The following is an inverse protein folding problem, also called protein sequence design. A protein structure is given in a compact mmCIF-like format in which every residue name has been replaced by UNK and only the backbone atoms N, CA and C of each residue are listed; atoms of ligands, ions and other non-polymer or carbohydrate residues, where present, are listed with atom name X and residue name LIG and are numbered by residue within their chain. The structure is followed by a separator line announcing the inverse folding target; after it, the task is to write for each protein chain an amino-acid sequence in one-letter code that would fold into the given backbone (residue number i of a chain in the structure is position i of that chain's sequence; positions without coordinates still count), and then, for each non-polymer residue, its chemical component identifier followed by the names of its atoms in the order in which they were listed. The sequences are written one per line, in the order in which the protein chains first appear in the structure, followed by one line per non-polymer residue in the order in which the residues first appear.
data_IF_631718127057
#
_entry.id   IF_631718127057
#
_cell.length_a   1.000
_cell.length_b   1.000
_cell.length_c   1.000
_cell.angle_alpha   90.00
_cell.angle_beta   90.00
_cell.angle_gamma   90.00
#
_symmetry.space_group_name_H-M   'P 1'
#
loop_
_entity.id
_entity.type
_entity.pdbx_description
1 polymer ?
#
# COMPACT_ATOMS: atom_id res chain seq x y z
N UNK A 1 3.45 8.17 11.97
CA UNK A 1 2.50 7.23 11.20
C UNK A 1 3.22 6.33 11.92
N UNK A 2 2.11 5.15 12.32
CA UNK A 2 1.91 4.37 13.06
C UNK A 2 2.71 2.79 12.23
N UNK A 3 3.62 2.29 11.68
CA UNK A 3 3.76 1.40 11.21
C UNK A 3 3.46 -0.40 12.09
N UNK A 4 2.56 -0.78 10.91
CA UNK A 4 2.09 -2.11 11.24
C UNK A 4 3.34 -3.03 10.77
N UNK A 5 3.79 -4.24 11.87
CA UNK A 5 4.40 -5.14 11.03
C UNK A 5 3.91 -6.09 10.48
N UNK A 6 3.74 -5.95 8.61
CA UNK A 6 3.28 -6.82 7.96
C UNK A 6 4.24 -7.70 7.50
N UNK A 7 3.51 -9.34 8.07
CA UNK A 7 4.47 -10.44 7.53
C UNK A 7 5.17 -10.57 5.98
N UNK A 8 6.19 -10.74 5.92
CA UNK A 8 6.65 -11.06 4.34
C UNK A 8 5.71 -11.97 3.87
N UNK A 9 5.13 -12.96 4.10
CA UNK A 9 3.89 -13.96 3.30
C UNK A 9 2.86 -12.96 2.82
N UNK A 10 2.74 -11.97 2.71
CA UNK A 10 1.90 -10.50 2.28
C UNK A 10 2.16 -9.72 1.91
N UNK A 11 3.48 -9.41 1.65
CA UNK A 11 5.01 -8.56 0.89
C UNK A 11 4.38 -8.93 -0.64
N UNK A 12 3.76 -7.95 -1.46
CA UNK A 12 3.88 -7.84 -2.73
C UNK A 12 3.06 -6.92 -3.06
N UNK A 13 3.39 -6.59 -4.94
CA UNK A 13 3.26 -5.30 -5.93
C UNK A 13 1.92 -5.75 -6.50
N UNK A 14 1.30 -4.66 -6.72
CA UNK A 14 0.57 -4.95 -7.89
C UNK A 14 1.25 -3.33 -8.92
N UNK A 15 0.90 -3.80 -10.16
CA UNK A 15 1.11 -2.49 -11.24
C UNK A 15 -0.05 -2.67 -11.69
N UNK A 16 -0.52 -1.86 -12.51
CA UNK A 16 -1.29 -0.92 -13.04
C UNK A 16 -0.94 -0.13 -14.06
N UNK A 17 -1.83 0.07 -15.24
CA UNK A 17 -1.86 0.79 -15.89
C UNK A 17 -0.30 0.57 -16.67
N UNK A 18 0.14 -0.26 -18.25
CA UNK A 18 1.05 -0.50 -19.11
C UNK A 18 0.93 0.35 -20.50
N UNK A 19 -0.01 1.45 -20.65
CA UNK A 19 -0.25 1.94 -21.36
C UNK A 19 1.02 2.44 -22.69
N UNK A 20 0.82 2.27 -23.41
CA UNK A 20 2.21 3.06 -24.38
C UNK A 20 1.65 4.11 -24.85
N UNK A 21 2.17 5.36 -25.39
CA UNK A 21 2.38 6.13 -25.69
C UNK A 21 3.40 5.91 -26.90
N UNK A 22 3.21 6.63 -28.19
CA UNK A 22 4.56 6.94 -28.96
C UNK A 22 6.03 6.95 -28.15
N UNK A 23 6.58 6.24 -27.64
CA UNK A 23 7.86 6.48 -27.37
C UNK A 23 7.91 6.52 -25.64
N UNK A 24 6.84 6.22 -25.36
CA UNK A 24 6.64 6.25 -23.83
C UNK A 24 5.98 5.26 -23.11
N UNK A 25 6.38 4.88 -21.89
CA UNK A 25 5.39 3.95 -20.80
C UNK A 25 5.29 4.73 -20.05
N UNK A 26 3.54 4.42 -19.00
CA UNK A 26 3.37 4.73 -17.35
C UNK A 26 3.08 3.97 -16.62
N UNK A 27 3.86 3.36 -16.11
CA UNK A 27 3.13 2.44 -14.57
C UNK A 27 2.78 2.92 -13.77
N UNK A 28 1.51 2.48 -12.82
CA UNK A 28 1.10 2.70 -11.69
C UNK A 28 1.25 1.59 -11.01
N UNK A 29 1.65 1.67 -10.04
CA UNK A 29 1.67 0.63 -8.44
C UNK A 29 1.51 1.01 -7.06
N UNK A 30 1.27 0.21 -6.27
CA UNK A 30 1.76 -0.23 -5.18
C UNK A 30 1.99 -1.08 -4.39
N UNK A 31 3.23 -0.97 -3.28
CA UNK A 31 3.94 -2.92 -3.03
C UNK A 31 3.56 -2.12 -1.16
N UNK A 32 4.25 -2.97 -0.47
CA UNK A 32 3.69 -3.13 0.72
C UNK A 32 5.51 -3.00 1.23
N UNK A 33 5.80 -1.66 1.96
CA UNK A 33 6.83 -1.46 2.36
C UNK A 33 6.95 -1.00 3.77
N UNK A 34 7.53 -1.34 5.13
CA UNK A 34 7.66 -1.35 6.75
C UNK A 34 6.82 -0.91 6.74
N UNK A 35 5.04 -1.79 6.96
CA UNK A 35 4.39 -1.69 7.52
C UNK A 35 3.38 -0.29 6.70
N UNK A 36 3.66 0.28 5.60
CA UNK A 36 2.88 1.16 4.85
C UNK A 36 2.47 0.55 3.37
N UNK A 37 2.02 1.00 2.92
CA UNK A 37 1.48 0.96 0.99
C UNK A 37 2.25 2.33 0.57
N UNK A 38 3.43 1.92 -0.60
CA UNK A 38 4.16 2.82 -1.22
C UNK A 38 3.25 3.06 -2.59
N UNK A 39 2.56 4.11 -2.80
CA UNK A 39 1.54 4.23 -3.72
C UNK A 39 3.32 4.99 -4.90
N UNK A 40 3.25 4.09 -6.21
CA UNK A 40 4.13 4.73 -7.26
C UNK A 40 3.74 5.22 -8.26
N UNK A 41 4.20 6.05 -9.15
CA UNK A 41 3.92 5.57 -11.20
C UNK A 41 5.42 6.00 -11.34
N UNK A 42 5.75 5.46 -12.57
CA UNK A 42 6.85 5.59 -13.06
C UNK A 42 7.41 5.33 -14.14
N UNK A 43 7.68 6.31 -15.07
CA UNK A 43 7.25 6.56 -16.54
C UNK A 43 8.74 6.33 -17.08
N UNK A 44 8.46 5.62 -18.47
CA UNK A 44 9.76 5.16 -19.49
C UNK A 44 9.46 6.42 -20.21
N UNK A 45 11.10 6.83 -21.02
CA UNK A 45 11.79 6.64 -20.56
C UNK A 45 11.97 7.09 -19.18
N UNK A 46 13.10 6.73 -18.71
CA UNK A 46 13.36 7.01 -16.93
C UNK A 46 13.74 8.63 -16.35
N UNK A 47 14.26 8.99 -17.62
CA UNK A 47 14.38 11.01 -17.85
C UNK A 47 12.94 11.38 -17.80
N UNK A 48 11.94 10.72 -17.63
CA UNK A 48 10.55 11.55 -17.52
C UNK A 48 10.12 11.60 -16.07
N UNK A 49 11.04 11.43 -15.57
CA UNK A 49 10.24 11.08 -13.45
C UNK A 49 9.64 10.18 -13.46
N UNK A 50 8.90 10.34 -11.84
CA UNK A 50 7.74 9.50 -11.44
C UNK A 50 7.84 10.53 -10.11
N UNK A 51 6.78 9.69 -9.09
CA UNK A 51 6.11 9.81 -7.87
C UNK A 51 5.77 8.83 -7.28
N UNK A 52 6.33 9.06 -6.25
CA UNK A 52 6.10 8.43 -5.04
C UNK A 52 5.51 8.90 -3.77
N UNK A 53 4.49 8.36 -3.46
CA UNK A 53 4.13 8.37 -1.69
C UNK A 53 3.69 7.25 -1.16
N UNK A 54 4.02 7.37 0.81
CA UNK A 54 3.53 6.51 1.41
C UNK A 54 2.18 6.81 1.98
N UNK A 55 1.47 5.85 2.13
CA UNK A 55 0.25 5.96 2.96
C UNK A 55 0.47 4.62 4.28
N UNK A 56 -0.12 5.11 5.19
CA UNK A 56 -0.34 3.60 6.54
C UNK A 56 -1.70 3.70 5.84
N UNK A 57 -1.85 1.89 6.65
CA UNK A 57 -2.69 1.06 6.35
C UNK A 57 -3.67 1.70 7.17
N UNK A 58 -4.09 2.18 8.32
CA UNK A 58 -5.14 2.49 8.87
C UNK A 58 -5.75 4.05 8.36
N UNK A 59 -5.10 4.37 7.88
CA UNK A 59 -5.36 5.90 6.75
C UNK A 59 -6.16 5.28 5.24
N UNK A 60 -5.60 4.00 4.62
CA UNK A 60 -5.85 3.56 3.38
C UNK A 60 -7.34 2.68 3.76
N UNK A 61 -7.42 2.27 5.13
CA UNK A 61 -8.83 1.07 5.39
C UNK A 61 -9.66 2.20 5.83
N UNK A 62 -9.24 3.83 6.12
CA UNK A 62 -10.39 4.63 6.24
C UNK A 62 -11.05 5.90 5.25
N UNK A 63 -9.67 5.85 4.94
CA UNK A 63 -10.25 7.38 3.63
C UNK A 63 -9.85 6.56 2.37
N UNK A 64 -9.30 5.09 2.24
CA UNK A 64 -9.16 4.81 0.72
C UNK A 64 -7.75 5.37 -0.04
N UNK A 65 -7.41 4.93 -1.32
CA UNK A 65 -6.05 5.22 -1.46
C UNK A 65 -5.87 6.66 -1.21
N UNK A 66 -4.62 6.93 -1.31
CA UNK A 66 -4.21 8.50 -1.45
C UNK A 66 -3.59 8.68 -3.19
N UNK A 67 -4.00 7.99 -4.14
CA UNK A 67 -3.65 8.14 -5.19
C UNK A 67 -5.34 7.76 -6.30
N UNK A 68 -5.33 8.12 -7.16
CA UNK A 68 -6.63 8.40 -8.66
C UNK A 68 -6.17 7.56 -9.67
N UNK A 69 -7.51 6.52 -9.50
CA UNK A 69 -7.28 5.55 -10.74
C UNK A 69 -6.61 4.17 -10.29
N UNK A 70 -6.51 3.57 -9.00
CA UNK A 70 -6.57 2.38 -8.55
C UNK A 70 -7.49 1.45 -9.11
N UNK A 71 -6.82 0.39 -10.07
CA UNK A 71 -7.86 -0.58 -10.23
C UNK A 71 -9.05 -1.36 -8.79
N UNK A 72 -10.48 -1.77 -9.20
CA UNK A 72 -11.05 -1.64 -7.29
C UNK A 72 -10.75 -3.54 -7.09
N UNK A 73 -10.22 -3.88 -8.32
CA UNK A 73 -9.80 -5.38 -7.79
C UNK A 73 -8.71 -5.61 -6.92
N UNK A 74 -7.82 -4.35 -7.20
CA UNK A 74 -6.41 -4.30 -6.36
C UNK A 74 -6.34 -3.57 -4.99
N UNK A 75 -7.79 -2.45 -4.95
CA UNK A 75 -8.12 -2.33 -3.70
C UNK A 75 -8.65 -2.82 -3.05
N UNK A 76 -9.63 -3.99 -3.67
CA UNK A 76 -10.50 -5.42 -2.55
C UNK A 76 -8.85 -6.18 -2.48
N UNK A 77 -8.12 -6.58 -3.24
CA UNK A 77 -6.93 -7.27 -2.37
C UNK A 77 -6.46 -6.98 -1.60
N UNK A 78 -6.17 -5.59 -1.60
CA UNK A 78 -5.33 -4.83 -0.37
C UNK A 78 -6.22 -4.78 0.93
N UNK A 79 -7.14 -4.67 0.82
CA UNK A 79 -8.36 -4.38 1.70
C UNK A 79 -8.29 -5.54 2.56
N UNK A 80 -8.19 -7.15 1.85
CA UNK A 80 -8.29 -8.24 2.19
C UNK A 80 -7.05 -8.98 3.03
N UNK A 81 -6.08 -8.20 2.20
CA UNK A 81 -5.20 -8.55 3.20
C UNK A 81 -4.40 -7.81 4.40
N UNK A 82 -4.86 -6.77 4.27
CA UNK A 82 -4.24 -5.21 5.36
C UNK A 82 -4.91 -5.60 6.49
N UNK A 83 -6.90 -5.65 6.42
CA UNK A 83 -7.90 -5.39 7.33
C UNK A 83 -7.61 -6.69 8.32
N UNK A 84 -7.16 -7.76 7.87
CA UNK A 84 -7.25 -8.64 9.33
C UNK A 84 -5.52 -8.24 10.09
N UNK A 85 -4.76 -8.08 9.72
CA UNK A 85 -3.18 -7.39 10.26
C UNK A 85 -3.85 -6.77 10.82
N UNK A 86 -4.63 -5.51 9.87
CA UNK A 86 -4.36 -4.36 11.03
C UNK A 86 -5.31 -4.63 12.04
N UNK A 87 -6.31 -5.41 12.19
CA UNK A 87 -6.70 -6.11 13.70
C UNK A 87 -5.72 -6.52 14.49
N UNK A 88 -5.13 -7.20 14.04
CA UNK A 88 -4.70 -8.57 15.27
C UNK A 88 -3.39 -7.59 15.43
N UNK A 89 -2.94 -6.42 14.73
CA UNK A 89 -1.80 -5.47 15.79
C UNK A 89 -2.48 -4.54 16.62
N UNK A 90 -3.98 -4.21 16.19
CA UNK A 90 -4.88 -3.75 17.42
C UNK A 90 -4.72 -4.45 19.20
N UNK A 91 -5.58 -5.80 18.39
CA UNK A 91 -5.50 -6.74 19.34
C UNK A 91 -4.32 -7.43 20.00
N UNK A 92 -3.14 -6.94 19.48
CA UNK A 92 -1.90 -7.44 20.26
C UNK A 92 -0.97 -5.89 20.96
N UNK A 93 -1.92 -4.60 20.67
CA UNK A 93 -1.49 -3.63 21.73
C UNK A 93 -2.37 -3.70 22.64
N UNK A 94 -3.23 -4.31 22.50
CA UNK A 94 -4.21 -4.43 24.20
C UNK A 94 -3.63 -5.12 24.96
N UNK A 95 -3.30 -6.23 24.48
CA UNK A 95 -2.46 -7.31 25.71
C UNK A 95 -1.35 -6.92 26.47
N UNK A 96 -0.59 -5.94 25.92
CA UNK A 96 0.45 -5.10 26.79
C UNK A 96 -0.25 -4.42 28.08
N UNK A 97 -1.01 -3.27 27.55
CA UNK A 97 -1.60 -2.79 28.54
C UNK A 97 -2.01 -3.51 30.55
N UNK A 98 -2.37 -4.99 30.16
CA UNK A 98 -3.45 -5.72 30.71
C UNK A 98 -2.15 -6.38 31.96
N UNK A 99 -0.71 -6.10 31.60
CA UNK A 99 0.43 -6.61 32.40
C UNK A 99 1.12 -5.57 33.19
N UNK A 100 0.58 -4.36 33.04
CA UNK A 100 1.04 -2.97 34.31
C UNK A 100 0.10 -2.35 35.17
N UNK A 101 -1.21 -2.99 35.09
CA UNK A 101 -1.84 -2.78 36.10
C UNK A 101 -1.94 -4.11 37.06
#
# INVERSE_FOLDING_TARGET
MKKIKIPDSVRKEWTWNGASWEGGYRYDGVHLFEGCLVWYTEYYPGWSGGGTCQQSVEDFLTNGPSVGGAPEDVLEELRAILKPVYEKSLKGSSKNLKQFL
#
